data_IF_273577879053
#
_entry.id   IF_273577879053
#
_cell.length_a   1.000
_cell.length_b   1.000
_cell.length_c   1.000
_cell.angle_alpha   90.00
_cell.angle_beta   90.00
_cell.angle_gamma   90.00
#
_symmetry.space_group_name_H-M   'P 1'
#
loop_
_entity.id
_entity.type
_entity.pdbx_description
1 polymer ?
#
# COMPACT_ATOMS: atom_id res chain seq x y z
N UNK A 1 -21.99 20.42 -17.33
CA UNK A 1 -20.78 20.23 -17.42
C UNK A 1 -20.17 21.15 -17.65
N UNK A 2 -18.77 21.30 -17.03
CA UNK A 2 -18.08 22.54 -16.84
C UNK A 2 -17.04 22.67 -17.53
N UNK A 3 -16.65 23.13 -17.99
CA UNK A 3 -15.69 23.49 -19.46
C UNK A 3 -14.09 24.29 -18.67
N UNK A 4 -13.00 23.59 -18.71
CA UNK A 4 -11.96 24.49 -17.82
C UNK A 4 -10.68 23.94 -19.05
N UNK A 5 -9.42 24.72 -18.72
CA UNK A 5 -8.25 24.73 -19.64
C UNK A 5 -7.47 23.89 -18.38
N UNK A 6 -6.58 23.01 -19.01
CA UNK A 6 -5.53 21.60 -18.30
C UNK A 6 -4.52 21.95 -19.13
N UNK A 7 -3.08 22.74 -18.40
CA UNK A 7 -2.46 22.62 -19.84
C UNK A 7 -2.52 23.33 -21.46
N UNK A 8 -3.52 24.18 -20.98
CA UNK A 8 -4.08 24.74 -22.72
C UNK A 8 -5.10 23.87 -23.58
N UNK A 9 -5.57 22.47 -22.77
CA UNK A 9 -5.99 21.67 -23.14
C UNK A 9 -7.31 22.08 -22.66
N UNK A 10 -8.31 21.89 -24.01
CA UNK A 10 -10.21 21.97 -23.13
C UNK A 10 -10.65 20.74 -22.57
N UNK A 11 -10.75 20.68 -21.69
CA UNK A 11 -11.09 19.81 -20.61
C UNK A 11 -12.79 20.08 -20.21
N UNK A 12 -13.52 18.96 -20.73
CA UNK A 12 -15.12 18.94 -19.89
C UNK A 12 -14.78 17.95 -18.80
N UNK A 13 -15.34 18.81 -17.70
CA UNK A 13 -15.68 17.99 -16.29
C UNK A 13 -16.99 17.58 -15.90
N UNK A 14 -17.33 16.93 -14.84
CA UNK A 14 -18.51 16.86 -14.36
C UNK A 14 -18.62 17.47 -13.28
N UNK A 15 -19.47 18.39 -12.73
CA UNK A 15 -19.76 19.12 -11.89
C UNK A 15 -18.75 18.51 -10.32
N UNK A 16 -18.39 18.45 -9.08
CA UNK A 16 -17.77 18.35 -8.39
C UNK A 16 -16.88 17.36 -8.39
N UNK A 17 -16.09 16.96 -9.77
CA UNK A 17 -14.76 16.55 -10.19
C UNK A 17 -13.94 17.38 -9.34
N UNK A 18 -12.58 16.69 -9.03
CA UNK A 18 -11.78 17.20 -8.52
C UNK A 18 -10.72 17.49 -9.81
N UNK A 19 -9.48 19.07 -9.76
CA UNK A 19 -8.57 18.95 -10.82
C UNK A 19 -7.74 17.89 -10.88
N UNK A 20 -7.58 16.66 -10.37
CA UNK A 20 -6.46 15.43 -10.33
C UNK A 20 -7.51 14.51 -11.43
N UNK A 21 -9.02 14.77 -10.82
CA UNK A 21 -9.56 13.39 -11.65
C UNK A 21 -10.08 13.99 -13.49
N UNK A 22 -10.50 15.62 -13.39
CA UNK A 22 -10.47 16.12 -14.47
C UNK A 22 -8.90 16.18 -15.71
N UNK A 23 -7.76 16.05 -14.91
CA UNK A 23 -6.54 15.89 -15.43
C UNK A 23 -6.13 14.30 -15.77
N UNK A 24 -6.72 13.46 -14.87
CA UNK A 24 -6.75 12.21 -15.01
C UNK A 24 -7.56 11.53 -16.91
N UNK A 25 -8.89 12.34 -16.88
CA UNK A 25 -9.60 11.82 -17.65
C UNK A 25 -9.06 12.56 -19.19
N UNK A 26 -8.21 13.13 -19.12
CA UNK A 26 -7.22 13.82 -20.58
C UNK A 26 -5.98 13.20 -20.88
N UNK A 27 -5.81 12.17 -19.98
CA UNK A 27 -4.11 11.93 -20.10
C UNK A 27 -3.11 12.51 -19.13
N UNK A 28 -3.83 13.54 -18.52
CA UNK A 28 -2.72 14.57 -17.71
C UNK A 28 -1.88 13.62 -16.41
N UNK A 29 -0.93 12.88 -16.42
CA UNK A 29 -0.54 12.60 -14.91
C UNK A 29 -0.16 13.94 -14.13
N UNK A 30 -0.84 13.73 -13.00
CA UNK A 30 -0.42 14.91 -11.95
C UNK A 30 -0.10 13.73 -10.52
N UNK A 31 1.25 13.68 -10.32
CA UNK A 31 1.80 12.72 -9.29
C UNK A 31 1.33 13.08 -7.67
N UNK A 32 1.13 12.21 -6.81
CA UNK A 32 0.28 12.20 -5.67
C UNK A 32 1.38 11.31 -5.20
N UNK A 33 1.19 11.48 -3.52
CA UNK A 33 1.52 10.17 -2.23
C UNK A 33 0.53 9.98 -1.28
N UNK A 34 -0.36 11.13 -1.32
CA UNK A 34 -1.49 10.66 0.42
C UNK A 34 -2.58 10.33 -0.53
N UNK A 35 -3.01 10.83 -1.51
CA UNK A 35 -4.21 10.52 -2.64
C UNK A 35 -4.66 8.91 -2.24
N UNK A 36 -5.81 8.46 -2.34
CA UNK A 36 -6.80 7.62 -2.35
C UNK A 36 -7.29 7.51 -3.23
N UNK A 37 -7.78 6.46 -4.24
CA UNK A 37 -8.93 6.51 -4.61
C UNK A 37 -10.02 5.97 -3.70
N UNK A 38 -11.24 6.59 -3.95
CA UNK A 38 -12.53 6.10 -3.23
C UNK A 38 -12.27 6.64 -1.96
N UNK A 39 -11.49 7.55 -1.76
CA UNK A 39 -11.29 8.03 0.03
C UNK A 39 -11.74 9.72 -0.28
N UNK A 40 -11.33 10.66 0.53
CA UNK A 40 -12.10 11.76 0.63
C UNK A 40 -10.81 12.28 0.60
N UNK A 41 -10.23 13.31 0.01
CA UNK A 41 -8.74 13.95 -0.25
C UNK A 41 -8.22 14.67 0.81
N UNK A 42 -7.34 14.71 0.98
CA UNK A 42 -6.62 15.58 2.10
C UNK A 42 -5.88 16.69 1.75
N UNK A 43 -5.62 16.58 0.45
CA UNK A 43 -4.48 17.35 0.06
C UNK A 43 -2.89 17.68 0.95
N UNK A 44 -3.06 16.97 1.43
CA UNK A 44 -1.99 17.22 2.69
C UNK A 44 -0.14 16.93 2.53
N UNK A 45 0.06 15.89 1.21
CA UNK A 45 0.96 15.65 0.91
C UNK A 45 1.47 17.32 0.02
N UNK A 46 0.92 17.52 -0.42
CA UNK A 46 0.87 18.69 -1.56
C UNK A 46 1.91 18.18 -2.82
N UNK A 47 1.86 17.11 -2.65
CA UNK A 47 2.96 16.43 -4.18
C UNK A 47 1.99 16.91 -5.75
N UNK A 48 0.65 16.66 -5.36
CA UNK A 48 -0.52 17.07 -6.36
C UNK A 48 -0.89 18.54 -6.23
N UNK A 49 0.10 19.56 -5.77
CA UNK A 49 0.17 20.91 -5.92
C UNK A 49 0.00 21.52 -7.93
N UNK A 50 -0.96 22.00 -8.14
CA UNK A 50 -0.75 22.81 -9.80
C UNK A 50 -0.97 24.64 -9.06
N UNK A 51 -0.49 24.98 -10.39
CA UNK A 51 -1.02 26.43 -10.57
C UNK A 51 -2.14 27.18 -10.99
N UNK A 52 -3.66 27.42 -10.29
CA UNK A 52 -4.47 28.13 -11.29
C UNK A 52 -4.52 29.41 -11.48
N UNK A 53 -4.65 30.46 -12.74
CA UNK A 53 -4.93 31.79 -12.98
C UNK A 53 -6.06 32.11 -11.70
N UNK A 54 -5.20 33.60 -11.42
CA UNK A 54 -6.30 34.11 -10.27
C UNK A 54 -5.81 33.84 -8.70
N UNK A 55 -5.33 32.34 -8.61
CA UNK A 55 -4.94 32.01 -7.06
C UNK A 55 -3.74 32.70 -7.47
N UNK A 56 -3.46 32.88 -5.90
CA UNK A 56 -2.21 33.65 -5.15
C UNK A 56 -1.34 32.36 -5.13
N UNK A 57 -1.76 31.25 -4.57
CA UNK A 57 -1.13 30.27 -4.25
C UNK A 57 -1.18 29.14 -5.06
N UNK A 58 -0.04 27.53 -4.67
CA UNK A 58 -0.23 26.50 -5.65
C UNK A 58 -1.81 25.92 -4.90
N UNK A 59 -2.83 25.08 -5.71
CA UNK A 59 -3.85 24.78 -4.91
C UNK A 59 -3.40 22.68 -5.38
N UNK A 60 -4.29 22.18 -4.24
CA UNK A 60 -3.81 20.69 -3.81
C UNK A 60 -4.66 20.12 -4.82
N UNK A 61 -3.95 19.40 -6.03
CA UNK A 61 -5.28 19.47 -7.15
C UNK A 61 -6.44 18.34 -7.03
N UNK A 62 -5.96 17.56 -5.34
CA UNK A 62 -6.76 15.93 -5.13
C UNK A 62 -8.13 16.01 -4.76
N UNK A 63 -7.90 17.48 -4.02
CA UNK A 63 -9.30 18.55 -2.89
C UNK A 63 -10.24 19.56 -3.70
N UNK A 64 -9.19 20.18 -4.40
CA UNK A 64 -9.67 21.05 -5.10
C UNK A 64 -11.01 20.71 -6.16
N UNK A 65 -12.65 21.11 -6.02
CA UNK A 65 -13.10 20.75 -7.36
C UNK A 65 -12.92 21.78 -8.49
N UNK A 66 -12.80 21.68 -9.55
CA UNK A 66 -13.20 21.88 -10.91
C UNK A 66 -13.98 23.14 -10.81
N UNK A 67 -13.96 24.10 -11.60
CA UNK A 67 -15.15 25.38 -11.59
C UNK A 67 -14.99 25.94 -13.58
N UNK A 68 -16.12 26.76 -13.84
CA UNK A 68 -16.22 27.44 -15.45
C UNK A 68 -15.30 27.97 -15.35
N UNK A 69 -14.39 27.94 -16.94
CA UNK A 69 -13.18 28.84 -17.39
C UNK A 69 -12.20 28.64 -16.00
N UNK A 70 -11.71 27.92 -15.80
CA UNK A 70 -10.59 27.61 -14.52
C UNK A 70 -9.31 27.73 -15.53
N UNK A 71 -8.39 27.66 -15.70
CA UNK A 71 -7.27 27.58 -16.40
C UNK A 71 -6.05 27.35 -14.96
N UNK A 72 -5.42 25.88 -15.73
CA UNK A 72 -4.41 24.87 -14.69
C UNK A 72 -3.45 24.62 -15.61
N UNK A 73 -2.42 25.09 -14.80
CA UNK A 73 -1.20 24.52 -15.19
C UNK A 73 -0.03 23.52 -14.10
N UNK A 74 0.43 22.32 -14.38
CA UNK A 74 0.56 21.25 -14.03
C UNK A 74 1.92 20.95 -13.92
N UNK A 75 2.25 21.58 -14.69
CA UNK A 75 4.25 21.88 -14.93
C UNK A 75 4.53 22.85 -14.82
N UNK A 76 4.35 24.23 -14.21
CA UNK A 76 4.64 25.42 -14.43
C UNK A 76 6.20 25.57 -13.61
N UNK A 77 7.09 26.41 -13.45
CA UNK A 77 8.13 26.19 -12.39
C UNK A 77 8.02 26.41 -11.23
N UNK A 78 6.98 27.24 -10.73
CA UNK A 78 6.37 27.42 -9.52
C UNK A 78 6.13 25.96 -9.10
N UNK A 79 5.24 25.18 -9.90
CA UNK A 79 5.12 23.86 -9.25
C UNK A 79 6.15 22.88 -9.34
N UNK A 80 7.25 22.86 -10.44
CA UNK A 80 8.15 22.04 -10.19
C UNK A 80 8.79 21.99 -9.37
N UNK A 81 9.36 23.42 -8.73
CA UNK A 81 10.12 23.82 -7.50
C UNK A 81 9.36 23.33 -6.37
N UNK A 82 7.81 23.68 -6.55
CA UNK A 82 7.26 23.17 -5.01
C UNK A 82 7.29 21.29 -4.97
N UNK A 83 7.54 20.79 -6.11
CA UNK A 83 7.14 19.49 -5.68
C UNK A 83 8.82 19.06 -5.47
N UNK A 84 9.77 19.51 -6.44
CA UNK A 84 11.43 19.40 -5.88
C UNK A 84 11.43 19.32 -4.63
N UNK A 85 11.27 20.50 -3.93
CA UNK A 85 11.21 21.26 -2.74
C UNK A 85 11.00 19.84 -1.29
N UNK A 86 9.64 19.55 -1.74
CA UNK A 86 8.66 18.39 -0.82
C UNK A 86 9.62 17.08 -0.75
N UNK A 87 9.55 16.84 -2.13
CA UNK A 87 10.68 15.44 -2.27
C UNK A 87 12.47 15.47 -1.78
N UNK A 88 12.77 16.33 -1.73
CA UNK A 88 14.03 16.89 -0.85
C UNK A 88 13.78 16.72 0.11
N UNK A 89 12.33 17.39 1.19
CA UNK A 89 12.54 17.32 2.35
C UNK A 89 12.49 15.84 2.96
N UNK A 90 11.33 15.20 1.87
CA UNK A 90 11.16 13.69 2.57
C UNK A 90 12.38 12.91 1.97
N UNK A 91 13.21 12.93 1.22
CA UNK A 91 14.43 12.49 0.94
C UNK A 91 15.66 12.29 2.14
N UNK A 92 15.60 13.67 2.64
CA UNK A 92 16.59 14.14 3.77
C UNK A 92 16.58 13.14 5.00
N UNK A 93 14.82 13.40 5.30
CA UNK A 93 14.67 12.54 6.63
C UNK A 93 14.29 10.72 6.33
N UNK A 94 14.87 10.38 5.41
CA UNK A 94 14.15 8.87 4.97
C UNK A 94 16.16 8.44 4.76
N UNK A 95 15.91 6.95 5.29
CA UNK A 95 17.13 6.35 4.96
C UNK A 95 17.56 6.01 3.22
N UNK A 96 18.92 5.88 3.18
CA UNK A 96 19.29 6.36 1.64
C UNK A 96 19.65 4.62 1.49
N UNK A 97 19.07 3.50 1.87
CA UNK A 97 19.05 2.00 1.88
C UNK A 97 18.47 1.92 0.77
N UNK A 98 18.26 2.11 -0.27
CA UNK A 98 17.53 1.40 -1.57
C UNK A 98 18.02 0.35 -2.10
N UNK A 99 19.48 0.06 -1.94
CA UNK A 99 20.33 -1.32 -2.68
C UNK A 99 19.51 -2.25 -1.85
N UNK A 100 19.46 -2.27 -0.55
CA UNK A 100 19.10 -3.59 0.16
C UNK A 100 17.76 -3.34 0.57
N UNK A 101 17.14 -2.40 0.47
CA UNK A 101 15.13 -2.37 0.59
C UNK A 101 14.24 -2.93 -0.50
N UNK A 102 13.29 -3.34 0.55
CA UNK A 102 12.60 -4.71 -0.01
C UNK A 102 11.22 -3.79 -0.76
N UNK A 103 11.76 -2.35 -1.18
CA UNK A 103 10.51 -1.81 -2.41
C UNK A 103 11.39 -0.96 -3.10
N UNK A 104 12.61 -1.51 -3.10
CA UNK A 104 13.71 -1.44 -4.53
C UNK A 104 12.91 -1.55 -6.19
N UNK A 105 12.84 -0.66 -6.71
CA UNK A 105 12.15 -0.45 -7.90
C UNK A 105 10.49 -0.46 -7.90
N UNK A 106 9.64 -0.14 -6.72
CA UNK A 106 8.62 -0.34 -6.64
C UNK A 106 8.04 1.07 -5.49
N UNK A 107 9.13 1.93 -5.50
CA UNK A 107 8.60 2.97 -4.22
C UNK A 107 8.30 4.12 -4.80
N UNK A 108 7.12 4.52 -4.30
CA UNK A 108 6.46 5.72 -5.31
C UNK A 108 7.82 7.03 -4.52
N UNK A 109 8.25 6.77 -3.49
CA UNK A 109 9.08 7.90 -2.89
C UNK A 109 10.24 8.10 -4.15
N UNK A 110 11.24 6.35 -4.16
CA UNK A 110 12.14 6.60 -5.09
C UNK A 110 12.01 6.83 -6.80
N UNK A 111 10.57 7.05 -6.67
CA UNK A 111 10.18 7.03 -8.43
C UNK A 111 9.62 8.72 -8.78
N UNK A 112 9.61 9.36 -7.49
CA UNK A 112 9.87 10.77 -7.26
C UNK A 112 10.71 11.60 -7.56
N UNK A 113 11.76 11.16 -6.79
CA UNK A 113 13.69 11.56 -6.77
C UNK A 113 14.08 11.32 -7.81
N UNK A 114 13.70 10.01 -8.57
CA UNK A 114 14.14 9.74 -9.81
C UNK A 114 13.04 11.12 -11.06
N UNK A 115 12.05 10.72 -11.25
CA UNK A 115 11.25 12.35 -11.85
C UNK A 115 11.62 13.58 -11.36
N UNK A 116 12.32 13.93 -10.17
CA UNK A 116 12.67 15.32 -10.02
C UNK A 116 14.12 15.27 -9.67
N UNK A 117 14.97 14.20 -10.41
CA UNK A 117 16.44 14.64 -10.73
C UNK A 117 16.97 14.93 -9.42
N UNK A 118 16.51 14.51 -8.52
CA UNK A 118 17.21 14.75 -6.85
C UNK A 118 18.50 13.55 -6.80
N UNK A 119 19.63 14.16 -6.92
CA UNK A 119 20.81 13.70 -6.75
C UNK A 119 22.10 14.09 -5.56
N UNK A 120 21.22 15.14 -4.82
CA UNK A 120 22.34 15.73 -3.35
C UNK A 120 21.24 15.53 -2.69
N UNK A 121 21.99 15.73 -1.36
CA UNK A 121 20.69 16.32 0.17
C UNK A 121 21.38 17.95 0.09
N UNK A 122 20.23 18.62 -0.06
CA UNK A 122 19.88 20.01 -0.16
C UNK A 122 19.85 20.82 0.99
N UNK A 123 19.38 19.70 1.75
CA UNK A 123 18.92 19.75 3.28
C UNK A 123 19.24 18.96 3.95
N UNK A 124 19.80 19.72 5.45
CA UNK A 124 20.55 18.68 6.04
C UNK A 124 19.49 18.85 7.23
N UNK A 125 19.25 17.51 8.34
CA UNK A 125 18.46 17.26 8.97
C UNK A 125 18.65 16.23 10.14
N UNK A 126 17.78 16.29 11.34
CA UNK A 126 18.57 15.32 11.98
C UNK A 126 17.62 14.24 11.28
N UNK A 127 17.59 12.67 11.41
CA UNK A 127 17.03 11.67 11.14
C UNK A 127 16.24 11.26 11.89
N UNK A 128 15.71 10.38 11.57
CA UNK A 128 14.35 9.66 12.76
C UNK A 128 14.89 8.20 12.47
N UNK A 129 15.30 8.46 14.06
CA UNK A 129 16.12 7.21 14.91
C UNK A 129 14.91 6.92 15.37
N UNK A 130 14.65 5.06 15.14
CA UNK A 130 13.71 3.68 15.25
C UNK A 130 14.42 2.87 15.08
N UNK A 131 13.36 1.95 16.08
CA UNK A 131 13.58 0.69 16.27
C UNK A 131 12.81 -0.04 15.57
N UNK A 132 13.14 -0.82 14.95
CA UNK A 132 12.05 -1.83 13.93
C UNK A 132 11.28 -2.67 14.64
N UNK A 133 9.46 -2.31 14.62
CA UNK A 133 9.13 -2.95 15.23
C UNK A 133 8.58 -4.60 14.85
N UNK A 134 9.40 -5.59 15.64
CA UNK A 134 9.27 -6.92 15.14
C UNK A 134 8.06 -7.79 16.04
N UNK A 135 7.73 -7.10 16.36
CA UNK A 135 6.48 -7.82 17.39
C UNK A 135 5.93 -8.94 17.61
N UNK A 136 5.05 -8.34 15.69
CA UNK A 136 4.13 -9.25 14.84
C UNK A 136 4.55 -10.55 14.16
N UNK A 137 4.26 -11.59 14.44
CA UNK A 137 4.61 -12.97 13.33
C UNK A 137 4.38 -12.48 11.81
N UNK A 138 3.62 -11.31 11.59
CA UNK A 138 3.58 -11.51 10.38
C UNK A 138 3.90 -9.86 9.75
N UNK A 139 4.31 -9.08 10.25
CA UNK A 139 4.47 -7.92 9.41
C UNK A 139 5.73 -7.35 10.64
N UNK A 140 6.16 -6.56 9.84
CA UNK A 140 7.68 -5.24 10.13
C UNK A 140 6.72 -4.19 10.00
N UNK A 141 7.03 -3.02 10.88
CA UNK A 141 7.06 -1.54 10.81
C UNK A 141 8.38 -1.04 11.30
N UNK A 142 8.94 -0.40 10.32
CA UNK A 142 10.57 0.30 9.89
C UNK A 142 9.64 1.73 9.96
N UNK A 143 9.65 2.66 10.95
CA UNK A 143 9.28 3.63 11.20
C UNK A 143 9.99 5.08 10.70
N UNK A 144 11.46 4.99 10.32
CA UNK A 144 12.52 5.56 9.41
C UNK A 144 12.04 5.41 7.91
N UNK A 145 11.34 4.65 7.24
CA UNK A 145 11.10 5.06 6.44
C UNK A 145 9.82 5.49 5.47
N UNK A 146 9.11 6.06 7.34
CA UNK A 146 7.84 6.67 6.88
C UNK A 146 7.73 7.40 6.76
N UNK A 147 6.78 8.55 5.54
CA UNK A 147 7.05 9.30 5.30
C UNK A 147 5.73 10.57 5.56
N UNK A 148 4.99 9.40 6.56
CA UNK A 148 3.83 10.40 7.30
C UNK A 148 2.64 10.83 6.15
N UNK A 149 2.82 9.68 5.10
CA UNK A 149 1.32 10.10 4.15
C UNK A 149 0.03 9.56 4.52
N UNK A 150 -0.08 9.03 5.69
CA UNK A 150 -1.13 8.47 6.14
C UNK A 150 -2.30 7.62 5.62
N UNK A 151 -1.75 7.27 4.54
CA UNK A 151 -2.27 6.08 3.56
C UNK A 151 -2.79 4.64 4.51
N UNK A 152 -1.93 3.97 5.58
CA UNK A 152 -2.12 2.61 6.21
C UNK A 152 -2.96 3.41 7.69
N UNK A 153 -2.74 4.61 8.02
CA UNK A 153 -3.63 4.77 8.98
C UNK A 153 -5.03 4.63 8.55
N UNK A 154 -5.66 5.68 7.01
CA UNK A 154 -6.64 5.62 6.69
C UNK A 154 -7.47 4.18 6.31
N UNK A 155 -6.60 3.14 5.71
CA UNK A 155 -6.85 1.98 5.51
C UNK A 155 -7.34 1.42 6.37
N UNK A 156 -6.55 1.46 7.66
CA UNK A 156 -6.78 0.70 9.20
C UNK A 156 -8.35 1.07 9.52
N UNK A 157 -8.41 2.59 9.50
CA UNK A 157 -9.17 3.62 10.74
C UNK A 157 -10.48 3.26 9.22
N UNK A 158 -11.15 3.91 8.32
CA UNK A 158 -11.82 4.20 7.28
C UNK A 158 -12.05 2.89 5.93
N UNK A 159 -11.22 1.55 6.48
CA UNK A 159 -11.95 0.68 5.36
C UNK A 159 -12.18 -0.58 6.09
N UNK A 160 -10.88 -0.83 6.96
CA UNK A 160 -10.95 -2.02 7.63
C UNK A 160 -11.70 -1.68 8.85
N UNK A 161 -12.11 -0.58 9.35
CA UNK A 161 -12.64 -0.36 10.99
C UNK A 161 -12.09 -0.72 11.75
N UNK A 162 -10.68 -1.15 11.98
CA UNK A 162 -9.86 -1.31 12.95
C UNK A 162 -9.34 -0.18 13.87
N UNK A 163 -8.69 0.28 13.45
CA UNK A 163 -7.98 1.61 14.01
C UNK A 163 -6.75 1.28 14.86
N UNK A 164 -6.07 0.24 14.23
CA UNK A 164 -4.64 -0.38 15.33
C UNK A 164 -3.49 0.23 15.12
N UNK A 165 -3.39 1.57 14.11
CA UNK A 165 -2.83 2.41 13.78
C UNK A 165 -3.05 3.86 13.50
N UNK A 166 -2.29 4.95 14.45
CA UNK A 166 -2.62 6.30 14.11
C UNK A 166 -1.44 7.01 14.42
N UNK A 167 -1.39 8.83 14.07
CA UNK A 167 -0.97 9.78 13.92
C UNK A 167 -0.31 9.93 15.71
N UNK A 168 0.71 9.79 16.15
CA UNK A 168 1.31 10.14 17.34
C UNK A 168 2.03 11.42 17.16
N UNK A 169 2.37 12.21 18.69
CA UNK A 169 2.99 13.52 18.59
C UNK A 169 2.90 14.76 17.64
N UNK A 170 3.75 15.35 17.47
CA UNK A 170 3.33 16.44 16.63
C UNK A 170 4.58 17.14 15.70
N UNK A 171 5.10 17.70 15.00
CA UNK A 171 6.26 17.81 14.30
C UNK A 171 7.26 17.40 13.81
N UNK A 172 8.36 17.46 14.54
CA UNK A 172 9.54 16.72 13.65
C UNK A 172 9.34 14.67 14.50
N UNK A 173 8.99 14.97 15.35
CA UNK A 173 8.11 13.98 16.38
C UNK A 173 6.92 12.80 16.13
N UNK A 174 6.27 13.72 15.19
CA UNK A 174 4.70 12.80 14.72
C UNK A 174 5.72 11.41 13.79
N UNK A 175 4.67 10.17 14.38
CA UNK A 175 4.97 9.07 14.27
C UNK A 175 3.81 8.18 14.13
N UNK A 176 3.45 7.45 13.04
CA UNK A 176 2.53 6.44 12.79
C UNK A 176 2.75 5.37 13.53
N UNK A 177 2.08 4.92 14.98
CA UNK A 177 2.37 3.70 15.57
C UNK A 177 0.81 3.72 16.39
N UNK A 178 0.78 2.34 17.27
CA UNK A 178 -0.36 1.75 18.18
C UNK A 178 -0.56 2.67 18.80
N UNK A 179 -1.93 2.14 19.81
CA UNK A 179 -1.90 2.95 20.82
C UNK A 179 -0.92 2.16 21.80
N UNK A 180 -0.55 3.68 22.66
CA UNK A 180 0.47 3.94 23.67
C UNK A 180 1.71 3.02 23.25
N UNK A 181 2.44 3.38 22.04
CA UNK A 181 3.25 2.25 20.69
C UNK A 181 3.93 0.85 21.61
N UNK A 182 2.41 0.50 21.57
CA UNK A 182 2.72 -0.98 21.67
C UNK A 182 3.04 -2.11 20.68
N UNK A 183 3.31 -2.88 20.90
CA UNK A 183 4.12 -3.76 19.77
C UNK A 183 2.84 -3.97 19.03
N UNK A 184 3.35 -3.97 17.28
CA UNK A 184 1.58 -4.46 16.33
C UNK A 184 0.90 -5.84 16.97
N UNK A 185 2.04 -6.97 17.46
CA UNK A 185 0.80 -7.99 18.40
C UNK A 185 0.36 -7.70 19.32
N UNK A 186 0.32 -7.18 20.42
CA UNK A 186 -0.09 -6.95 21.40
C UNK A 186 -1.17 -5.41 21.30
N UNK A 187 -1.43 -5.24 20.31
CA UNK A 187 -2.41 -4.03 19.72
C UNK A 187 -3.39 -4.31 19.07
N UNK A 188 -5.05 -3.84 19.17
CA UNK A 188 -6.00 -4.23 18.36
C UNK A 188 -5.39 -4.65 16.50
N UNK A 189 -4.53 -4.72 16.42
CA UNK A 189 -3.80 -4.86 14.92
C UNK A 189 -4.50 -6.58 14.57
N UNK A 190 -5.17 -6.56 13.92
CA UNK A 190 -5.59 -8.20 12.98
C UNK A 190 -4.96 -8.47 11.99
N UNK A 191 -3.49 -8.25 11.90
CA UNK A 191 -2.48 -8.50 10.94
C UNK A 191 -3.33 -9.09 9.73
N UNK A 192 -4.13 -7.99 8.87
CA UNK A 192 -4.36 -8.43 7.79
C UNK A 192 -3.84 -8.03 6.63
N UNK A 193 -2.96 -6.71 6.81
CA UNK A 193 -1.48 -6.47 5.80
C UNK A 193 -2.26 -5.17 4.83
N UNK A 194 -3.28 -4.62 4.71
CA UNK A 194 -3.49 -3.57 4.22
C UNK A 194 -3.21 -2.50 4.04
N UNK A 195 -2.61 -2.27 5.37
CA UNK A 195 -2.28 -1.12 5.63
C UNK A 195 -0.39 -1.16 4.64
N UNK A 196 0.23 -2.63 4.24
CA UNK A 196 1.40 -2.44 3.87
C UNK A 196 0.98 -2.55 2.08
N UNK A 197 0.28 -2.43 1.84
CA UNK A 197 -0.50 -2.77 0.37
C UNK A 197 -0.33 -1.30 -0.42
N UNK A 198 -0.84 -0.78 0.72
CA UNK A 198 -0.72 0.85 0.39
C UNK A 198 0.22 1.39 0.70
N UNK A 199 1.07 1.47 1.84
CA UNK A 199 2.59 1.78 1.98
C UNK A 199 2.76 2.63 0.43
N UNK A 200 3.32 4.12 0.22
CA UNK A 200 4.27 3.99 -0.52
C UNK A 200 6.00 4.00 -0.70
N UNK A 201 6.60 3.33 0.49
CA UNK A 201 7.79 3.29 0.83
C UNK A 201 7.86 1.58 1.82
N UNK A 202 9.04 1.23 1.93
CA UNK A 202 8.65 0.19 2.85
C UNK A 202 9.14 0.30 4.61
N UNK A 203 8.18 0.98 5.34
CA UNK A 203 7.94 1.25 6.53
C UNK A 203 7.11 0.11 7.13
N UNK A 204 5.85 -0.19 6.19
CA UNK A 204 5.66 -1.08 6.29
C UNK A 204 5.29 -2.74 5.60
N UNK A 205 6.27 -3.45 6.06
CA UNK A 205 6.11 -4.98 5.53
C UNK A 205 6.17 -6.11 5.72
N UNK A 206 5.88 -7.11 5.12
CA UNK A 206 5.51 -8.67 5.70
C UNK A 206 7.22 -9.14 6.39
N UNK A 207 6.22 -10.12 7.23
CA UNK A 207 8.08 -10.82 8.07
C UNK A 207 8.19 -11.85 6.74
N UNK A 208 9.34 -11.06 6.45
CA UNK A 208 9.86 -12.25 5.12
C UNK A 208 10.62 -13.76 6.13
N UNK A 209 9.98 -15.01 5.56
CA UNK A 209 10.17 -15.73 5.95
C UNK A 209 11.42 -16.74 4.33
N UNK A 210 11.22 -15.99 3.52
CA UNK A 210 12.86 -16.51 2.48
C UNK A 210 13.61 -16.81 2.55
N UNK A 211 14.48 -16.51 3.82
CA UNK A 211 16.09 -17.20 4.41
C UNK A 211 15.54 -18.71 5.47
N UNK A 212 14.54 -18.67 5.62
CA UNK A 212 14.35 -19.94 6.25
C UNK A 212 13.68 -20.83 5.29
N UNK A 213 12.85 -20.56 4.22
CA UNK A 213 12.70 -21.49 3.37
C UNK A 213 13.77 -22.08 2.30
N UNK A 214 14.72 -21.31 1.48
CA UNK A 214 16.03 -21.02 1.59
C UNK A 214 16.47 -22.41 2.49
N UNK A 215 17.06 -22.33 3.35
CA UNK A 215 17.50 -23.35 4.17
C UNK A 215 17.25 -24.42 4.15
N UNK A 216 16.09 -24.37 4.34
CA UNK A 216 15.08 -25.42 3.91
C UNK A 216 15.14 -26.26 2.62
N UNK A 217 15.57 -25.62 1.43
CA UNK A 217 15.46 -26.05 0.33
C UNK A 217 17.19 -26.68 0.04
N UNK A 218 18.26 -26.11 0.74
CA UNK A 218 19.33 -26.23 0.55
C UNK A 218 19.50 -27.37 1.52
N UNK A 219 18.88 -28.02 2.52
CA UNK A 219 18.84 -29.04 3.79
C UNK A 219 18.24 -30.50 2.99
N UNK A 220 19.69 -31.34 2.48
CA UNK A 220 19.23 -32.72 1.93
C UNK A 220 18.41 -33.76 2.88
N UNK A 221 18.23 -33.15 4.23
CA UNK A 221 17.90 -34.35 5.32
C UNK A 221 16.27 -33.92 5.05
N UNK A 222 15.77 -32.58 4.95
CA UNK A 222 14.60 -32.47 4.95
C UNK A 222 13.79 -32.78 3.94
N UNK A 223 12.31 -33.16 3.96
CA UNK A 223 11.17 -33.40 2.79
C UNK A 223 10.36 -32.16 2.56
N UNK A 224 10.90 -31.27 1.42
CA UNK A 224 10.40 -29.89 1.32
C UNK A 224 8.86 -29.86 0.67
N UNK A 225 7.68 -29.96 1.43
CA UNK A 225 6.67 -29.30 0.58
C UNK A 225 6.31 -27.68 0.83
N UNK A 226 5.26 -27.04 -0.25
CA UNK A 226 4.68 -25.95 -0.46
C UNK A 226 3.04 -26.12 -0.83
N UNK A 227 2.56 -25.50 -0.29
CA UNK A 227 1.21 -25.26 -0.79
C UNK A 227 0.70 -23.93 -1.58
N UNK A 228 -0.54 -23.58 -2.42
CA UNK A 228 -0.55 -22.63 -3.29
C UNK A 228 -1.81 -22.36 -2.29
N UNK A 229 -1.84 -20.79 -1.86
CA UNK A 229 -3.75 -20.42 -1.88
C UNK A 229 -4.32 -19.80 -3.27
N UNK A 230 -5.51 -20.33 -3.07
CA UNK A 230 -6.41 -20.08 -3.89
C UNK A 230 -6.13 -18.31 -4.86
N UNK A 231 -5.96 -17.21 -4.35
CA UNK A 231 -5.23 -15.87 -4.78
C UNK A 231 -4.00 -15.63 -5.72
N UNK A 232 -3.60 -17.24 -4.86
CA UNK A 232 -1.96 -16.44 -5.69
C UNK A 232 -1.92 -16.97 -6.94
N UNK A 233 -2.44 -17.83 -7.84
CA UNK A 233 -2.45 -18.19 -8.99
C UNK A 233 -3.16 -17.42 -9.88
N UNK A 234 -4.32 -16.02 -9.63
CA UNK A 234 -4.69 -14.92 -9.96
C UNK A 234 -3.70 -13.92 -10.49
N UNK A 235 -3.06 -13.62 -9.60
CA UNK A 235 -2.47 -12.47 -8.85
C UNK A 235 -0.69 -12.39 -9.15
N UNK A 236 -0.62 -13.36 -9.06
CA UNK A 236 1.21 -13.52 -9.09
C UNK A 236 2.10 -13.30 -10.60
N UNK A 237 0.66 -13.60 -11.39
CA UNK A 237 1.30 -12.78 -13.08
C UNK A 237 1.82 -11.48 -13.04
N UNK A 238 0.74 -10.60 -12.59
CA UNK A 238 1.03 -9.28 -12.69
C UNK A 238 2.24 -8.47 -12.25
N UNK A 239 3.25 -9.04 -11.40
CA UNK A 239 4.54 -8.98 -11.43
C UNK A 239 5.35 -9.41 -12.07
N UNK A 240 5.15 -10.35 -13.27
CA UNK A 240 5.37 -10.47 -14.41
C UNK A 240 4.91 -9.95 -15.91
N UNK A 241 4.35 -8.83 -15.56
CA UNK A 241 4.20 -7.92 -16.83
C UNK A 241 2.64 -8.45 -17.56
N UNK A 242 2.39 -9.47 -16.87
CA UNK A 242 1.27 -10.45 -17.32
C UNK A 242 0.14 -9.51 -17.26
N UNK A 243 -1.27 -9.56 -17.81
CA UNK A 243 -2.82 -8.73 -17.51
C UNK A 243 -3.24 -8.95 -15.87
N UNK A 244 -3.97 -8.48 -15.58
CA UNK A 244 -4.48 -8.50 -14.22
C UNK A 244 -5.55 -9.73 -14.56
N UNK A 245 -5.47 -10.71 -13.72
CA UNK A 245 -6.55 -12.11 -13.35
C UNK A 245 -6.59 -13.14 -14.34
N UNK A 246 -4.69 -13.13 -15.06
CA UNK A 246 -4.22 -14.16 -15.66
C UNK A 246 -3.70 -15.37 -15.32
N UNK A 247 -4.52 -16.17 -15.10
CA UNK A 247 -4.34 -17.68 -14.59
C UNK A 247 -2.47 -18.27 -14.91
N UNK A 248 -2.24 -18.45 -13.78
CA UNK A 248 -0.56 -19.06 -13.96
C UNK A 248 -0.51 -19.83 -13.10
N UNK A 249 -1.54 -21.02 -13.15
CA UNK A 249 -1.42 -21.94 -12.34
C UNK A 249 0.08 -22.95 -12.73
N UNK A 250 -0.42 -23.37 -14.11
CA UNK A 250 0.86 -24.57 -14.48
C UNK A 250 1.84 -23.56 -14.63
N UNK A 251 2.44 -22.69 -14.38
CA UNK A 251 3.39 -21.85 -14.34
C UNK A 251 3.80 -21.68 -13.05
N UNK A 252 3.68 -21.86 -12.43
CA UNK A 252 3.61 -21.32 -10.98
C UNK A 252 3.81 -22.99 -9.93
N UNK A 253 3.23 -24.00 -10.23
CA UNK A 253 3.94 -25.38 -10.02
C UNK A 253 5.13 -25.88 -11.05
N UNK A 254 5.11 -25.39 -12.00
CA UNK A 254 6.76 -25.38 -13.02
C UNK A 254 7.57 -24.72 -12.11
N UNK A 255 7.50 -23.48 -11.75
CA UNK A 255 8.74 -22.75 -11.10
C UNK A 255 8.99 -23.29 -9.44
N UNK A 256 7.76 -23.96 -8.56
CA UNK A 256 8.07 -24.41 -7.46
C UNK A 256 8.92 -25.59 -7.56
N UNK A 257 8.60 -26.48 -8.83
CA UNK A 257 9.34 -27.27 -8.93
C UNK A 257 10.80 -27.22 -9.14
N UNK A 258 11.02 -26.13 -9.93
CA UNK A 258 11.86 -25.86 -10.38
C UNK A 258 13.12 -24.93 -9.22
N UNK A 259 12.59 -24.40 -7.93
CA UNK A 259 13.09 -24.28 -7.16
C UNK A 259 13.47 -25.12 -5.89
N UNK A 260 13.22 -26.41 -6.11
CA UNK A 260 13.61 -27.49 -5.25
C UNK A 260 12.50 -28.09 -4.49
N UNK A 261 11.15 -27.90 -4.74
CA UNK A 261 10.08 -27.98 -3.82
C UNK A 261 9.50 -29.95 -4.38
N UNK A 262 10.23 -30.41 -3.18
CA UNK A 262 10.00 -32.25 -3.61
C UNK A 262 7.96 -32.27 -3.93
N UNK A 263 7.49 -31.65 -3.17
CA UNK A 263 6.22 -31.58 -3.37
C UNK A 263 5.49 -30.42 -3.47
N UNK A 264 4.41 -30.13 -4.74
CA UNK A 264 4.25 -29.22 -4.66
C UNK A 264 2.30 -29.51 -4.65
N UNK A 265 1.55 -28.85 -3.44
CA UNK A 265 -0.03 -28.95 -3.45
C UNK A 265 -0.66 -28.09 -3.57
N UNK A 266 -1.79 -28.21 -3.33
CA UNK A 266 -2.73 -27.14 -3.65
C UNK A 266 -3.24 -26.97 -2.28
N UNK A 267 -3.60 -25.54 -1.52
CA UNK A 267 -4.27 -25.16 -0.58
C UNK A 267 -6.47 -25.11 -0.75
N UNK A 268 -6.69 -25.31 -2.27
CA UNK A 268 -7.52 -25.64 -2.49
C UNK A 268 -8.19 -27.09 -2.14
N UNK A 269 -7.47 -28.12 -1.88
CA UNK A 269 -7.67 -29.44 -1.53
C UNK A 269 -7.82 -28.99 -0.21
N UNK A 270 -7.33 -28.53 1.18
CA UNK A 270 -7.83 -28.23 2.47
C UNK A 270 -9.04 -27.52 2.32
N UNK A 271 -9.01 -26.69 1.50
CA UNK A 271 -10.29 -25.73 1.41
C UNK A 271 -11.73 -26.68 0.94
N UNK A 272 -11.67 -27.78 0.45
CA UNK A 272 -12.87 -28.77 0.47
C UNK A 272 -13.21 -29.48 1.59
N UNK A 273 -11.60 -29.81 1.93
CA UNK A 273 -11.60 -30.67 3.88
C UNK A 273 -12.22 -29.63 4.39
N UNK A 274 -11.90 -27.89 4.23
CA UNK A 274 -12.69 -27.14 5.40
C UNK A 274 -14.33 -27.24 5.16
N UNK A 275 -14.97 -26.81 4.26
CA UNK A 275 -16.23 -27.60 3.60
C UNK A 275 -16.62 -28.48 4.19
N UNK A 276 -16.27 -29.58 3.88
CA UNK A 276 -16.53 -30.98 4.49
C UNK A 276 -17.02 -31.01 6.04
N UNK A 277 -16.39 -30.22 6.50
CA UNK A 277 -16.17 -30.38 7.83
C UNK A 277 -17.41 -29.16 8.87
N UNK A 278 -17.07 -28.31 7.90
CA UNK A 278 -17.92 -26.72 8.11
C UNK A 278 -19.31 -26.92 7.79
N UNK A 279 -19.59 -27.73 6.45
CA UNK A 279 -20.73 -28.03 6.31
C UNK A 279 -21.56 -28.86 6.54
N UNK A 280 -20.99 -30.40 7.13
CA UNK A 280 -21.36 -31.01 8.24
C UNK A 280 -21.62 -30.51 9.69
N UNK A 281 -21.04 -29.32 9.68
CA UNK A 281 -21.20 -28.66 11.30
C UNK A 281 -22.84 -27.92 11.35
N UNK A 282 -23.01 -27.27 10.33
CA UNK A 282 -23.89 -26.56 10.02
C UNK A 282 -25.15 -27.11 9.64
N UNK A 283 -25.30 -28.38 9.10
CA UNK A 283 -26.42 -29.14 8.71
C UNK A 283 -26.55 -29.69 10.11
N UNK A 284 -25.77 -30.13 11.46
CA UNK A 284 -26.03 -30.57 12.79
C UNK A 284 -26.77 -29.41 13.10
N UNK A 285 -26.34 -28.50 13.23
CA UNK A 285 -26.54 -27.21 14.51
C UNK A 285 -28.25 -26.73 13.95
N UNK A 286 -28.62 -27.10 12.25
CA UNK A 286 -29.72 -26.72 12.32
C UNK A 286 -30.57 -27.54 12.14
N UNK A 287 -30.50 -28.62 11.80
CA UNK A 287 -31.05 -30.14 12.31
C UNK A 287 -31.62 -30.50 13.75
N UNK A 288 -30.35 -30.23 14.73
CA UNK A 288 -30.59 -30.74 16.26
C UNK A 288 -30.82 -29.24 16.99
N UNK A 289 -31.31 -28.05 16.39
CA UNK A 289 -31.58 -26.78 17.32
C UNK A 289 -29.88 -26.61 17.95
N UNK A 290 -29.02 -26.34 17.36
CA UNK A 290 -27.62 -26.03 17.83
C UNK A 290 -27.67 -24.69 17.73
N UNK A 291 -26.64 -23.83 17.93
CA UNK A 291 -26.39 -22.21 18.50
C UNK A 291 -26.04 -21.49 17.08
N UNK A 292 -26.73 -20.47 16.42
CA UNK A 292 -26.75 -20.12 15.22
C UNK A 292 -26.93 -18.49 15.87
N UNK A 293 -25.86 -17.78 15.00
CA UNK A 293 -25.39 -18.30 13.79
C UNK A 293 -24.58 -18.63 14.01
N UNK A 294 -23.74 -19.57 12.61
CA UNK A 294 -21.92 -20.09 12.62
C UNK A 294 -21.70 -19.19 11.88
N UNK A 295 -20.37 -18.88 12.61
CA UNK A 295 -19.51 -18.11 11.53
C UNK A 295 -17.97 -18.95 11.18
N UNK A 296 -17.59 -18.59 10.08
CA UNK A 296 -16.48 -19.16 9.01
C UNK A 296 -14.79 -18.65 10.14
N UNK A 297 -13.89 -19.81 10.07
CA UNK A 297 -13.40 -19.59 10.89
C UNK A 297 -11.59 -19.79 10.49
N UNK A 298 -11.68 -19.71 8.98
CA UNK A 298 -10.43 -19.51 8.28
C UNK A 298 -9.91 -18.37 8.22
N UNK A 299 -10.07 -17.17 8.10
CA UNK A 299 -9.71 -16.12 7.86
C UNK A 299 -9.04 -15.45 9.07
N UNK A 300 -7.57 -15.62 9.36
CA UNK A 300 -6.44 -15.48 10.65
C UNK A 300 -7.36 -14.38 11.27
N UNK A 301 -7.47 -12.56 10.49
CA UNK A 301 -7.82 -11.29 10.81
C UNK A 301 -8.86 -11.49 11.44
N UNK A 302 -10.09 -12.43 10.65
CA UNK A 302 -11.10 -12.25 11.18
C UNK A 302 -11.07 -13.02 12.97
N UNK A 303 -10.68 -14.07 12.80
CA UNK A 303 -10.29 -14.60 14.29
C UNK A 303 -9.55 -14.01 15.75
N UNK A 304 -9.19 -13.49 15.26
CA UNK A 304 -8.40 -12.47 16.22
C UNK A 304 -8.96 -11.25 16.00
#
# INVERSE_FOLDING_TARGET
>A
MIELKINNINVKAEEGMTILDAAKSVGIRIPTLCHMKDLFPTGACRICVVEVDGMRGLTPSCAYPVSEGMKVQTNSPRVRQARKTIVELLVENHPDDCLICVRNKNCELQDLSEQYSIREHRFVGEKKDHAIDISSASMERDPAKCILCGRCVRTCNEIQKVGAIDFTNRGFKSNVTTPFNKGLNVSDCILCGQCILVCPTAALREKSHSKEVTSALNDKSKYTVVQIAPAVRASIGEEYNLPLGTNVTGQLVTALRRLGFKKVFDTNFAADLTIMEEGTELISRVTNGGKLPMFTSCCPGWVK
#
